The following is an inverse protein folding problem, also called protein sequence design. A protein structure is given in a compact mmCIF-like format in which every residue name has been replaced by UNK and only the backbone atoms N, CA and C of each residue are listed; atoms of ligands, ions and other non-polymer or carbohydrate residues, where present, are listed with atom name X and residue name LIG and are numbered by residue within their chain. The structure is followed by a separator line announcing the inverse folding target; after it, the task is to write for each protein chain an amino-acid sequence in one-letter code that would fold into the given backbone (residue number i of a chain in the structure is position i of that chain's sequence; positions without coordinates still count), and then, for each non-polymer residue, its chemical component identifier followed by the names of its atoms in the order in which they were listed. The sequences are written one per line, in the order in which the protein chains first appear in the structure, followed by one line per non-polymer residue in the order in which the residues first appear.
data_IF_034947937504
#
_entry.id   IF_034947937504
#
_cell.length_a   1.000
_cell.length_b   1.000
_cell.length_c   1.000
_cell.angle_alpha   90.00
_cell.angle_beta   90.00
_cell.angle_gamma   90.00
#
_symmetry.space_group_name_H-M   'P 1'
#
loop_
_entity.id
_entity.type
_entity.pdbx_description
1 polymer ?
#
# COMPACT_ATOMS: atom_id res chain seq x y z
N UNK A 1 14.72 -14.33 11.27
CA UNK A 1 13.88 -15.17 11.98
C UNK A 1 13.93 -16.51 12.49
N UNK A 2 14.99 -17.25 11.40
CA UNK A 2 15.14 -18.20 11.07
C UNK A 2 16.25 -18.85 12.24
N UNK A 3 16.88 -17.75 13.17
CA UNK A 3 17.97 -17.88 14.19
C UNK A 3 17.19 -18.49 15.26
N UNK A 4 15.51 -17.45 15.53
CA UNK A 4 15.36 -17.82 16.81
C UNK A 4 13.35 -18.42 16.55
N UNK A 5 13.00 -18.82 15.94
CA UNK A 5 11.75 -18.87 15.64
C UNK A 5 11.77 -20.49 14.49
N UNK A 6 11.10 -20.95 14.73
CA UNK A 6 10.65 -22.47 13.51
C UNK A 6 9.33 -21.59 12.74
N UNK A 7 9.72 -21.32 11.25
CA UNK A 7 9.17 -20.41 10.66
C UNK A 7 7.57 -20.65 10.01
N UNK A 8 6.92 -20.61 10.04
CA UNK A 8 5.65 -21.17 8.69
C UNK A 8 4.90 -19.98 8.25
N UNK A 9 5.78 -20.13 6.83
CA UNK A 9 4.84 -18.94 5.53
C UNK A 9 3.74 -20.10 5.15
N UNK A 10 2.58 -19.27 5.08
CA UNK A 10 1.12 -18.77 4.64
C UNK A 10 0.96 -18.44 3.63
N UNK A 11 0.94 -18.82 2.44
CA UNK A 11 0.57 -18.27 1.21
C UNK A 11 -1.27 -18.01 1.49
N UNK A 12 -1.52 -17.05 1.82
CA UNK A 12 -2.75 -16.51 2.21
C UNK A 12 -3.59 -16.89 1.05
N UNK A 13 -5.42 -16.74 1.28
CA UNK A 13 -6.04 -17.43 0.27
C UNK A 13 -6.19 -16.08 -1.15
N UNK A 14 -6.44 -16.13 -2.05
CA UNK A 14 -5.88 -15.79 -3.25
C UNK A 14 -4.64 -15.07 -3.72
N UNK A 15 -3.19 -16.13 -3.12
CA UNK A 15 -1.70 -15.37 -3.54
C UNK A 15 -1.43 -17.08 -3.23
N UNK A 16 -0.05 -16.69 -4.18
CA UNK A 16 0.88 -18.25 -4.33
C UNK A 16 0.50 -19.42 -4.83
N UNK A 17 0.58 -20.12 -3.63
CA UNK A 17 -0.27 -21.72 -4.16
C UNK A 17 -1.56 -21.86 -3.69
N UNK A 18 -2.06 -20.89 -2.85
CA UNK A 18 -3.41 -20.56 -2.51
C UNK A 18 -4.46 -19.62 -3.19
N UNK A 19 -3.45 -19.70 -4.29
CA UNK A 19 -4.36 -18.72 -5.48
C UNK A 19 -5.85 -18.72 -5.96
N UNK A 20 -6.72 -17.69 -6.17
CA UNK A 20 -7.91 -17.53 -6.62
C UNK A 20 -8.54 -17.81 -8.18
N UNK A 21 -8.76 -18.76 -8.39
CA UNK A 21 -9.19 -18.97 -10.26
C UNK A 21 -10.43 -18.33 -10.87
N UNK A 22 -10.73 -17.84 -9.50
CA UNK A 22 -12.63 -16.75 -9.83
C UNK A 22 -12.37 -15.43 -8.65
N UNK A 23 -12.22 -14.57 -9.28
CA UNK A 23 -12.14 -13.15 -9.19
C UNK A 23 -13.43 -12.13 -9.33
N UNK A 24 -14.28 -13.02 -9.25
CA UNK A 24 -16.10 -12.14 -9.20
C UNK A 24 -15.62 -11.36 -7.39
N UNK A 25 -17.09 -10.71 -7.16
CA UNK A 25 -17.44 -9.65 -6.46
C UNK A 25 -17.42 -10.51 -4.98
N UNK A 26 -18.19 -11.51 -5.17
CA UNK A 26 -18.24 -12.64 -3.98
C UNK A 26 -17.19 -13.42 -3.45
N UNK A 27 -16.39 -13.70 -4.32
CA UNK A 27 -14.86 -14.52 -3.87
C UNK A 27 -14.24 -13.09 -3.04
N UNK A 28 -13.86 -11.99 -3.93
CA UNK A 28 -12.77 -11.05 -3.48
C UNK A 28 -13.35 -10.41 -2.08
N UNK A 29 -14.61 -10.43 -1.62
CA UNK A 29 -15.04 -10.13 -0.41
C UNK A 29 -14.33 -10.84 0.79
N UNK A 30 -14.49 -12.32 0.65
CA UNK A 30 -13.40 -13.67 0.98
C UNK A 30 -11.82 -12.99 1.50
N UNK A 31 -10.96 -12.18 1.20
CA UNK A 31 -9.77 -12.38 0.91
C UNK A 31 -9.11 -11.11 1.57
N UNK A 32 -10.11 -11.07 2.66
CA UNK A 32 -9.42 -9.74 4.05
C UNK A 32 -9.47 -10.59 4.97
N UNK A 33 -8.71 -9.96 5.73
CA UNK A 33 -8.16 -9.97 7.09
C UNK A 33 -8.70 -11.06 7.74
N UNK A 34 -9.56 -10.89 8.15
CA UNK A 34 -10.52 -11.61 9.29
C UNK A 34 -10.74 -13.04 8.46
N UNK A 35 -10.85 -13.39 7.00
CA UNK A 35 -10.90 -14.76 6.60
C UNK A 35 -9.41 -15.18 6.83
N UNK A 36 -8.16 -14.27 5.94
CA UNK A 36 -6.52 -15.02 6.15
C UNK A 36 -6.43 -15.14 7.71
N UNK A 37 -7.32 -14.70 8.82
CA UNK A 37 -6.79 -15.22 10.23
C UNK A 37 -7.28 -16.17 10.55
N UNK A 38 -8.63 -16.07 10.34
CA UNK A 38 -9.14 -17.87 10.26
C UNK A 38 -8.56 -18.86 9.86
N UNK A 39 -8.44 -18.90 8.48
CA UNK A 39 -7.62 -19.89 7.66
C UNK A 39 -6.26 -19.61 8.82
N UNK A 40 -5.42 -18.66 8.69
CA UNK A 40 -4.11 -19.11 10.06
C UNK A 40 -4.29 -19.61 11.37
N UNK A 41 -5.69 -19.59 12.08
CA UNK A 41 -6.25 -20.02 13.28
C UNK A 41 -6.52 -21.41 12.99
N UNK A 42 -7.30 -21.96 12.08
CA UNK A 42 -7.13 -22.99 11.41
C UNK A 42 -5.77 -24.11 11.55
N UNK A 43 -4.80 -23.07 10.41
CA UNK A 43 -3.48 -23.78 10.56
C UNK A 43 -2.85 -24.18 11.71
N UNK A 44 -2.47 -23.29 12.31
CA UNK A 44 -1.99 -23.38 14.29
C UNK A 44 -2.96 -24.85 14.79
N UNK A 45 -4.22 -24.65 14.48
CA UNK A 45 -4.75 -25.74 15.25
C UNK A 45 -4.58 -27.14 14.68
N UNK A 46 -4.07 -27.49 13.97
CA UNK A 46 -3.99 -28.39 12.95
C UNK A 46 -2.23 -28.99 13.08
N UNK A 47 -1.69 -27.37 13.18
CA UNK A 47 0.00 -28.10 13.73
C UNK A 47 -0.33 -28.46 15.27
N UNK A 48 -0.69 -28.31 15.60
CA UNK A 48 -0.87 -28.85 17.71
C UNK A 48 -0.49 -27.41 18.36
N UNK A 49 -0.51 -26.36 18.11
CA UNK A 49 0.52 -25.61 18.97
C UNK A 49 -0.30 -24.76 19.33
N UNK A 50 -0.41 -24.42 20.56
CA UNK A 50 -1.20 -23.56 21.43
C UNK A 50 -1.31 -21.87 21.34
N UNK A 51 -0.10 -21.81 21.39
CA UNK A 51 0.04 -19.74 20.48
C UNK A 51 1.04 -20.43 20.12
N UNK A 52 1.70 -18.94 19.33
CA UNK A 52 2.80 -18.66 18.29
C UNK A 52 2.98 -17.55 18.15
N UNK A 53 3.98 -17.56 17.99
CA UNK A 53 4.52 -15.82 17.15
C UNK A 53 4.15 -15.33 15.85
N UNK A 54 3.69 -14.03 15.70
CA UNK A 54 3.05 -13.55 14.50
C UNK A 54 4.23 -12.26 14.22
N UNK A 55 4.91 -12.36 12.91
CA UNK A 55 5.55 -11.70 12.51
C UNK A 55 4.91 -10.66 10.96
N UNK A 56 4.62 -9.90 10.94
CA UNK A 56 3.88 -8.62 9.92
C UNK A 56 4.28 -8.00 9.16
N UNK A 57 4.29 -7.39 8.35
CA UNK A 57 5.29 -6.42 7.13
C UNK A 57 3.33 -5.91 6.51
N UNK A 58 3.61 -4.58 6.80
CA UNK A 58 2.60 -3.59 5.79
C UNK A 58 1.15 -4.56 6.14
N UNK A 59 0.27 -5.14 5.36
CA UNK A 59 -0.88 -5.76 5.58
C UNK A 59 -0.61 -6.62 5.80
N UNK A 60 0.41 -7.55 6.41
CA UNK A 60 0.51 -8.44 7.47
C UNK A 60 0.69 -7.92 9.07
N UNK A 61 0.47 -6.75 8.99
CA UNK A 61 0.64 -6.19 10.19
C UNK A 61 -1.49 -5.54 10.60
N UNK A 62 -2.05 -5.76 9.55
CA UNK A 62 -3.35 -5.76 9.50
C UNK A 62 -4.27 -6.95 9.78
N UNK A 63 -3.19 -7.83 9.65
CA UNK A 63 -3.73 -9.34 9.53
C UNK A 63 -3.73 -9.40 10.88
N UNK A 64 -2.58 -9.41 11.89
CA UNK A 64 -1.83 -8.75 13.33
C UNK A 64 -2.84 -8.09 13.86
N UNK A 65 -3.40 -7.32 14.41
CA UNK A 65 -4.02 -6.33 14.60
C UNK A 65 -5.64 -6.98 14.38
N UNK A 66 -6.06 -7.50 13.23
CA UNK A 66 -7.09 -8.57 13.38
C UNK A 66 -7.81 -9.72 14.03
N UNK A 67 -5.94 -10.46 14.12
CA UNK A 67 -5.99 -11.35 14.56
C UNK A 67 -5.87 -11.37 16.29
N UNK A 68 -5.17 -10.31 17.32
CA UNK A 68 -5.62 -10.11 18.32
C UNK A 68 -6.62 -9.60 18.33
N UNK A 69 -7.64 -8.70 17.56
CA UNK A 69 -9.11 -8.69 18.03
C UNK A 69 -9.76 -9.70 18.08
N UNK A 70 -9.72 -10.72 17.39
CA UNK A 70 -10.42 -12.14 17.26
C UNK A 70 -9.88 -13.12 18.32
N UNK A 71 -8.52 -13.86 18.67
CA UNK A 71 -8.09 -14.87 18.74
C UNK A 71 -6.83 -14.57 19.40
N UNK A 72 -6.54 -13.57 20.62
CA UNK A 72 -5.38 -12.97 21.38
C UNK A 72 -4.70 -13.93 22.18
N UNK A 73 -5.74 -14.90 22.62
CA UNK A 73 -5.34 -16.11 23.51
C UNK A 73 -4.42 -16.96 22.89
N UNK A 74 -4.30 -16.96 21.18
CA UNK A 74 -3.64 -17.97 20.50
C UNK A 74 -1.96 -17.19 19.88
N UNK A 75 -2.12 -15.91 20.51
CA UNK A 75 -0.94 -14.76 20.02
C UNK A 75 0.31 -15.17 21.14
N UNK A 76 1.54 -15.86 21.70
CA UNK A 76 2.45 -15.46 22.42
C UNK A 76 2.88 -14.09 22.44
N UNK A 77 3.32 -13.19 21.18
CA UNK A 77 3.78 -12.31 21.06
C UNK A 77 3.76 -11.58 19.67
N UNK A 78 3.72 -10.51 18.93
CA UNK A 78 3.82 -10.06 17.88
C UNK A 78 5.04 -8.94 17.29
N UNK A 79 5.37 -9.11 16.25
CA UNK A 79 6.24 -8.08 15.74
C UNK A 79 5.97 -7.75 14.31
N UNK A 80 5.67 -6.26 13.98
CA UNK A 80 5.04 -5.42 13.00
C UNK A 80 5.84 -4.58 12.31
N UNK A 81 5.74 -4.09 10.99
CA UNK A 81 6.65 -3.38 11.05
C UNK A 81 6.11 -2.46 9.35
N UNK A 82 5.84 -1.17 9.32
CA UNK A 82 4.98 -0.73 8.40
C UNK A 82 3.33 -0.86 8.21
N UNK A 83 3.31 -1.86 9.49
CA UNK A 83 1.78 -2.21 9.42
C UNK A 83 0.82 -1.85 10.58
N UNK A 84 0.97 -0.53 11.21
CA UNK A 84 -0.05 -0.66 12.14
C UNK A 84 -1.05 0.30 11.61
N UNK A 85 -2.46 -0.16 11.09
CA UNK A 85 -3.14 0.22 10.45
C UNK A 85 -4.27 1.51 11.76
N UNK A 86 -4.45 2.35 11.11
CA UNK A 86 -5.79 2.75 11.58
C UNK A 86 -6.98 1.94 11.98
N UNK A 87 -7.34 1.95 13.18
CA UNK A 87 -8.74 1.11 13.58
C UNK A 87 -9.75 1.65 13.64
N UNK A 88 -9.76 3.01 13.86
CA UNK A 88 -10.94 3.86 14.37
C UNK A 88 -11.54 4.72 13.13
N UNK A 89 -11.03 5.17 12.51
CA UNK A 89 -10.76 6.04 11.20
C UNK A 89 -11.61 5.75 9.99
N UNK A 90 -12.35 6.31 9.24
CA UNK A 90 -12.72 5.63 7.97
C UNK A 90 -11.42 6.04 6.76
N UNK A 91 -12.27 5.09 5.66
CA UNK A 91 -11.12 4.89 4.76
C UNK A 91 -10.95 6.32 3.95
N UNK A 92 -11.69 7.36 3.60
CA UNK A 92 -11.16 9.00 3.52
C UNK A 92 -10.07 9.79 4.43
N UNK A 93 -10.05 8.85 5.43
CA UNK A 93 -9.21 10.14 6.22
C UNK A 93 -7.74 9.50 6.12
N UNK A 94 -8.18 7.89 6.00
CA UNK A 94 -6.40 7.34 5.64
C UNK A 94 -5.83 7.74 4.56
N UNK A 95 -6.78 8.02 3.45
CA UNK A 95 -6.42 8.50 2.29
C UNK A 95 -5.72 9.97 1.97
N UNK A 96 -6.78 11.00 3.05
CA UNK A 96 -5.86 12.38 3.07
C UNK A 96 -4.90 12.12 4.14
N UNK A 97 -4.18 11.44 5.11
CA UNK A 97 -2.95 11.14 5.65
C UNK A 97 -1.88 10.85 4.46
N UNK A 98 -2.42 9.88 3.82
CA UNK A 98 -1.66 9.14 2.67
C UNK A 98 -1.62 10.19 1.38
N UNK A 99 -1.97 10.66 1.44
CA UNK A 99 -1.45 12.05 -0.08
C UNK A 99 -1.28 13.47 0.38
N UNK A 100 -1.37 13.61 1.93
CA UNK A 100 -0.85 14.39 2.66
C UNK A 100 0.86 14.59 2.72
N UNK A 101 1.05 12.85 3.17
CA UNK A 101 2.26 11.89 3.11
C UNK A 101 3.29 12.21 1.91
N UNK A 102 2.78 11.54 1.28
CA UNK A 102 2.75 12.11 -0.49
C UNK A 102 3.44 13.36 -1.13
N UNK A 103 2.35 13.87 -0.14
CA UNK A 103 3.05 15.73 -1.11
C UNK A 103 4.49 15.81 -0.18
N UNK A 104 4.05 15.98 0.80
CA UNK A 104 5.45 15.82 1.75
C UNK A 104 6.75 15.58 1.31
N UNK A 105 6.62 14.03 0.76
CA UNK A 105 8.14 12.83 0.14
C UNK A 105 8.22 13.54 -1.06
N UNK A 106 7.11 14.06 -2.36
CA UNK A 106 7.49 14.91 -3.32
C UNK A 106 8.33 16.22 -3.05
N UNK A 107 8.10 17.03 -2.36
CA UNK A 107 8.84 18.37 -2.15
C UNK A 107 10.32 18.17 -1.53
N UNK A 108 10.35 16.96 -0.87
CA UNK A 108 11.64 15.99 -0.39
C UNK A 108 12.47 15.60 -1.53
N UNK A 109 11.43 14.81 -2.66
CA UNK A 109 12.13 14.45 -3.60
C UNK A 109 12.37 15.90 -4.66
N UNK A 110 11.83 16.85 -4.46
CA UNK A 110 12.15 18.09 -6.09
C UNK A 110 13.20 18.88 -5.46
N UNK A 111 13.47 18.94 -4.10
CA UNK A 111 14.63 19.33 -3.18
C UNK A 111 15.87 18.66 -3.43
N UNK A 112 15.90 17.35 -3.54
CA UNK A 112 16.73 16.05 -4.00
C UNK A 112 17.21 16.64 -5.50
N UNK A 113 16.05 16.59 -6.31
CA UNK A 113 16.61 16.54 -7.41
C UNK A 113 15.24 18.01 -7.87
N UNK A 114 15.97 18.88 -7.82
CA UNK A 114 15.54 20.25 -8.46
C UNK A 114 14.72 20.40 -10.18
N UNK A 115 15.35 19.14 -11.13
CA UNK A 115 14.59 19.08 -12.21
C UNK A 115 13.27 17.75 -12.09
N UNK A 116 13.13 17.16 -11.38
CA UNK A 116 12.45 16.17 -11.37
C UNK A 116 10.90 16.90 -11.92
N UNK A 117 10.42 17.70 -10.98
CA UNK A 117 9.03 19.01 -11.04
C UNK A 117 8.75 18.57 -12.39
N UNK A 118 9.77 20.05 -13.23
CA UNK A 118 9.68 20.01 -14.64
C UNK A 118 9.57 18.66 -15.53
N UNK A 119 9.77 17.79 -14.95
CA UNK A 119 10.34 16.92 -16.19
C UNK A 119 8.69 16.00 -15.82
N UNK A 120 8.33 15.76 -14.61
CA UNK A 120 6.98 15.47 -14.82
C UNK A 120 6.06 15.76 -15.29
N UNK A 121 5.90 17.31 -14.81
CA UNK A 121 4.89 18.19 -15.60
C UNK A 121 4.67 18.14 -17.66
N UNK A 122 6.29 18.07 -17.57
CA UNK A 122 6.53 18.01 -18.97
C UNK A 122 5.90 16.78 -19.52
N UNK A 123 6.50 15.89 -19.09
CA UNK A 123 5.60 14.00 -19.52
C UNK A 123 4.29 14.33 -19.72
N UNK A 124 3.89 14.41 -18.44
CA UNK A 124 2.35 14.59 -18.60
C UNK A 124 1.65 15.35 -19.49
N UNK A 125 2.27 17.01 -19.76
CA UNK A 125 1.76 17.64 -20.91
C UNK A 125 2.00 17.25 -22.27
N UNK A 126 3.35 16.14 -22.20
CA UNK A 126 3.40 15.36 -23.77
C UNK A 126 2.30 14.47 -23.75
N UNK A 127 2.06 14.01 -22.61
CA UNK A 127 0.94 12.45 -22.64
C UNK A 127 -0.33 12.64 -23.20
N UNK A 128 -0.88 13.97 -22.66
CA UNK A 128 -1.88 14.79 -22.93
C UNK A 128 -2.26 15.28 -24.38
N UNK A 129 -0.95 15.75 -24.87
CA UNK A 129 -0.97 15.71 -26.15
C UNK A 129 -0.76 15.21 -27.27
N UNK A 130 0.36 13.99 -26.54
CA UNK A 130 0.63 12.91 -28.00
C UNK A 130 0.07 11.77 -27.42
N UNK A 131 0.34 10.56 -28.53
CA UNK A 131 -0.36 9.15 -28.36
C UNK A 131 1.30 8.58 -27.93
N UNK A 132 1.17 7.77 -27.11
CA UNK A 132 2.37 7.12 -26.73
C UNK A 132 2.10 5.62 -26.05
N UNK A 133 2.74 4.74 -26.60
CA UNK A 133 2.26 3.15 -26.36
C UNK A 133 3.17 2.68 -25.79
N UNK A 134 2.42 1.86 -24.11
CA UNK A 134 3.63 0.96 -23.53
C UNK A 134 3.87 -0.13 -24.36
N UNK A 135 5.00 -1.10 -24.68
CA UNK A 135 5.42 -2.18 -25.01
C UNK A 135 4.32 -3.25 -25.16
N UNK A 136 3.06 -3.02 -24.32
CA UNK A 136 2.01 -3.94 -24.04
C UNK A 136 0.77 -3.62 -24.67
N UNK A 137 1.29 -2.67 -25.33
CA UNK A 137 0.35 -1.74 -26.80
C UNK A 137 -0.65 -0.83 -26.06
N UNK A 138 -1.24 -0.88 -24.72
CA UNK A 138 -2.06 0.26 -24.19
C UNK A 138 -1.38 1.82 -24.64
N UNK A 139 -2.29 2.53 -24.49
CA UNK A 139 -2.01 4.24 -24.51
C UNK A 139 -1.59 4.27 -22.74
N UNK A 140 -0.25 5.19 -22.63
CA UNK A 140 0.18 5.74 -21.71
C UNK A 140 -0.51 7.06 -21.19
N UNK A 141 -1.85 6.84 -20.61
CA UNK A 141 -1.79 8.22 -19.85
C UNK A 141 -1.51 9.15 -18.93
N UNK A 142 -1.18 10.72 -18.78
CA UNK A 142 -0.35 11.34 -18.06
C UNK A 142 -1.36 11.10 -16.55
N UNK A 143 -2.36 10.43 -16.20
CA UNK A 143 -2.99 9.95 -14.67
C UNK A 143 -2.22 8.63 -14.37
N UNK A 144 -2.09 7.73 -15.43
CA UNK A 144 -1.11 6.57 -15.45
C UNK A 144 -0.07 6.47 -14.82
N UNK A 145 0.70 7.79 -15.61
CA UNK A 145 2.01 7.83 -15.37
C UNK A 145 2.02 8.29 -14.13
N UNK A 146 1.40 9.35 -13.37
CA UNK A 146 1.09 9.67 -12.22
C UNK A 146 1.66 8.76 -10.98
N UNK A 147 1.21 7.27 -11.25
CA UNK A 147 1.02 6.32 -10.04
C UNK A 147 2.35 5.56 -10.37
N UNK A 148 3.69 5.90 -11.29
CA UNK A 148 4.87 5.65 -10.28
C UNK A 148 5.48 6.25 -9.32
N UNK A 149 4.67 7.79 -8.65
CA UNK A 149 4.88 7.65 -7.47
C UNK A 149 4.70 7.04 -6.17
N UNK A 150 4.64 5.91 -6.24
CA UNK A 150 4.17 4.47 -5.04
C UNK A 150 5.72 4.38 -5.26
N UNK A 151 6.87 4.41 -5.71
CA UNK A 151 8.23 4.38 -5.77
C UNK A 151 8.83 5.65 -4.50
N UNK A 152 8.08 6.80 -4.40
CA UNK A 152 8.39 7.45 -3.16
C UNK A 152 8.24 7.05 -2.04
N UNK A 153 7.54 6.04 -1.41
CA UNK A 153 7.70 5.20 0.09
C UNK A 153 9.04 4.04 -0.15
N UNK A 154 9.94 4.25 -1.18
CA UNK A 154 10.39 2.72 -1.07
C UNK A 154 12.05 3.59 -0.86
N UNK A 155 12.39 3.15 -0.15
CA UNK A 155 14.49 3.39 0.35
C UNK A 155 14.90 3.60 -0.87
N UNK A 156 15.11 3.32 -1.67
CA UNK A 156 15.77 3.36 -3.21
C UNK A 156 14.99 4.47 -3.71
N UNK A 157 13.93 4.92 -3.66
CA UNK A 157 12.67 5.68 -4.94
C UNK A 157 12.88 6.83 -5.18
N UNK A 158 13.65 7.39 -4.63
CA UNK A 158 14.02 8.89 -5.14
C UNK A 158 15.23 8.44 -5.96
N UNK A 159 16.35 7.81 -6.33
CA UNK A 159 16.90 7.55 -7.24
C UNK A 159 16.58 7.00 -7.93
N UNK A 160 15.71 5.92 -7.85
CA UNK A 160 15.02 5.10 -9.05
C UNK A 160 14.51 6.27 -9.94
N UNK A 161 13.49 7.30 -9.51
CA UNK A 161 12.63 8.12 -10.26
C UNK A 161 13.59 9.26 -10.46
N UNK A 162 14.42 9.62 -10.03
CA UNK A 162 15.40 10.13 -10.56
C UNK A 162 16.29 10.46 -11.89
N UNK A 163 16.73 9.08 -11.86
CA UNK A 163 17.41 8.17 -13.03
C UNK A 163 15.95 8.55 -13.98
N UNK A 164 14.75 7.58 -13.80
CA UNK A 164 14.32 7.95 -14.88
C UNK A 164 13.50 9.07 -15.55
N UNK A 165 13.87 9.90 -14.54
CA UNK A 165 12.89 11.33 -15.18
C UNK A 165 14.78 12.31 -15.64
N UNK A 166 15.57 12.07 -15.59
CA UNK A 166 16.78 12.40 -16.08
C UNK A 166 16.72 13.05 -17.74
N UNK A 167 15.99 11.88 -18.20
CA UNK A 167 15.95 12.29 -19.78
C UNK A 167 14.98 11.28 -20.36
N UNK A 168 13.76 11.87 -20.18
CA UNK A 168 12.47 10.71 -21.01
C UNK A 168 12.36 11.14 -22.01
N UNK A 169 12.88 12.13 -22.75
CA UNK A 169 12.81 12.63 -24.52
C UNK A 169 13.76 12.43 -25.13
N UNK A 170 13.36 11.46 -26.66
CA UNK A 170 14.10 11.92 -27.95
C UNK A 170 13.05 12.04 -28.82
N UNK A 171 14.15 12.74 -29.51
CA UNK A 171 13.52 13.50 -31.11
C UNK A 171 13.41 12.76 -32.24
N UNK A 172 12.51 11.93 -33.05
CA UNK A 172 12.05 10.88 -33.73
C UNK A 172 11.72 11.43 -34.81
N UNK A 173 12.54 11.72 -35.74
CA UNK A 173 11.56 12.27 -37.62
C UNK A 173 11.31 13.70 -37.13
N UNK A 174 11.99 14.48 -36.27
CA UNK A 174 11.65 15.72 -36.25
C UNK A 174 10.31 15.62 -34.83
N UNK A 175 9.82 14.82 -34.49
CA UNK A 175 8.62 14.56 -33.44
C UNK A 175 9.73 14.48 -32.06
N UNK A 176 8.83 14.80 -31.12
CA UNK A 176 9.43 14.49 -29.78
C UNK A 176 8.55 13.61 -29.71
N UNK A 177 9.44 12.86 -28.58
CA UNK A 177 8.81 11.16 -28.17
C UNK A 177 9.26 10.85 -27.08
N UNK A 178 8.46 10.41 -26.22
CA UNK A 178 9.31 9.62 -25.37
C UNK A 178 10.26 8.19 -25.42
N UNK A 179 10.86 8.24 -24.99
CA UNK A 179 12.05 7.17 -25.00
C UNK A 179 11.56 5.67 -25.15
N UNK A 180 12.09 4.73 -25.77
CA UNK A 180 11.55 3.46 -25.88
C UNK A 180 12.37 2.71 -24.39
N UNK A 181 12.93 3.34 -23.86
CA UNK A 181 13.67 2.57 -22.54
C UNK A 181 12.66 3.10 -21.06
N UNK A 182 12.28 4.39 -21.37
CA UNK A 182 11.70 4.85 -20.40
C UNK A 182 9.83 4.59 -20.45
N UNK A 183 9.77 4.14 -21.28
CA UNK A 183 8.50 3.80 -21.86
C UNK A 183 8.32 2.48 -21.04
N UNK A 184 9.21 1.31 -21.40
CA UNK A 184 9.18 -0.12 -20.79
C UNK A 184 9.30 0.00 -19.13
N UNK A 185 10.31 1.16 -19.11
CA UNK A 185 10.60 1.12 -17.45
C UNK A 185 9.34 1.69 -16.78
N UNK A 186 8.71 2.76 -17.58
CA UNK A 186 7.51 3.07 -16.71
C UNK A 186 5.90 2.22 -16.99
N UNK A 187 6.16 1.46 -17.94
CA UNK A 187 5.01 0.34 -18.29
C UNK A 187 5.52 -0.56 -17.29
N UNK A 188 6.11 -1.49 -16.83
CA UNK A 188 6.51 -2.41 -16.07
C UNK A 188 6.08 -1.68 -14.62
N UNK A 189 5.94 -0.56 -13.96
CA UNK A 189 5.82 0.21 -12.63
C UNK A 189 4.23 0.42 -12.61
N UNK A 190 3.86 0.08 -13.71
CA UNK A 190 2.00 0.47 -13.50
C UNK A 190 1.45 -0.37 -13.77
N UNK A 191 1.58 -1.45 -14.30
CA UNK A 191 0.85 -2.93 -14.59
C UNK A 191 0.87 -3.40 -13.29
N UNK A 192 0.03 -4.03 -13.39
CA UNK A 192 -0.97 -4.98 -12.18
C UNK A 192 -0.35 -6.43 -12.93
N UNK A 193 -0.37 -6.44 -14.36
CA UNK A 193 -0.09 -8.13 -14.59
C UNK A 193 -0.11 -9.30 -14.13
N UNK A 194 1.17 -8.76 -12.92
CA UNK A 194 1.77 -10.02 -12.24
C UNK A 194 0.79 -9.63 -10.91
N UNK A 195 0.40 -9.05 -10.50
CA UNK A 195 -0.63 -9.23 -9.33
C UNK A 195 -2.02 -8.19 -9.19
N UNK A 196 -3.36 -8.62 -10.28
CA UNK A 196 -4.01 -7.83 -10.43
C UNK A 196 -4.97 -8.24 -9.19
N UNK A 197 -4.99 -8.69 -8.16
CA UNK A 197 -5.97 -9.07 -7.02
C UNK A 197 -5.25 -8.37 -6.15
N UNK A 198 -4.16 -7.42 -6.08
CA UNK A 198 -3.64 -6.19 -5.36
C UNK A 198 -4.77 -4.91 -5.42
N UNK A 199 -4.64 -4.48 -7.02
CA UNK A 199 -5.55 -3.61 -7.36
C UNK A 199 -7.26 -3.65 -7.03
N UNK A 200 -7.85 -5.00 -6.93
CA UNK A 200 -8.73 -5.27 -6.64
C UNK A 200 -9.43 -5.36 -5.15
N UNK A 201 -8.40 -5.70 -4.17
CA UNK A 201 -8.89 -5.66 -2.76
C UNK A 201 -8.31 -4.53 -2.13
N UNK A 202 -7.59 -3.40 -2.77
CA UNK A 202 -6.45 -2.79 -2.04
C UNK A 202 -7.72 -1.93 -1.08
N UNK A 203 -8.58 -1.18 -1.51
CA UNK A 203 -9.42 -0.36 -0.50
C UNK A 203 -10.27 -1.17 0.03
N UNK A 204 -10.48 -1.76 -0.03
CA UNK A 204 -11.59 -2.82 1.02
C UNK A 204 -10.94 -3.79 2.29
N UNK A 205 -9.38 -3.47 1.95
CA UNK A 205 -8.57 -4.04 3.50
C UNK A 205 -8.66 -3.16 4.54
N UNK A 206 -9.31 -1.86 4.09
CA UNK A 206 -9.85 -0.40 5.27
C UNK A 206 -11.48 -0.72 5.55
N UNK A 207 -12.32 -1.35 4.94
CA UNK A 207 -13.36 -1.37 4.87
C UNK A 207 -14.27 -1.89 6.65
N UNK A 208 -15.54 -1.40 6.77
CA UNK A 208 -15.59 -1.89 7.98
C UNK A 208 -14.84 -1.26 9.26
N UNK A 209 -14.10 -0.75 9.62
CA UNK A 209 -13.64 0.63 10.02
C UNK A 209 -14.92 1.29 10.61
N UNK A 210 -15.27 2.11 9.68
CA UNK A 210 -16.93 2.44 9.99
C UNK A 210 -17.45 2.62 8.83
N UNK A 211 -19.52 2.14 9.22
CA UNK A 211 -19.57 1.57 8.68
C UNK A 211 -20.13 2.41 7.01
N UNK A 212 -20.78 1.61 6.10
CA UNK A 212 -20.62 1.93 4.79
C UNK A 212 -19.31 1.07 3.77
N UNK A 213 -19.93 1.84 2.64
CA UNK A 213 -18.79 1.49 1.13
C UNK A 213 -17.67 2.17 1.34
N UNK A 214 -16.84 1.74 0.70
CA UNK A 214 -15.24 2.53 0.35
C UNK A 214 -15.50 3.63 -0.80
N UNK A 215 -16.15 3.05 -1.90
CA UNK A 215 -17.13 3.87 -3.22
C UNK A 215 -15.42 4.80 -3.70
N UNK A 216 -14.44 4.17 -3.81
CA UNK A 216 -13.42 4.79 -4.80
C UNK A 216 -12.96 5.53 -3.58
N UNK A 217 -12.62 5.82 -2.58
CA UNK A 217 -12.12 6.30 -1.52
C UNK A 217 -11.04 7.31 -2.09
N UNK A 218 -9.97 6.48 -2.32
CA UNK A 218 -9.11 7.46 -2.88
C UNK A 218 -9.50 8.73 -4.17
N UNK A 219 -9.97 7.97 -4.97
CA UNK A 219 -10.15 8.57 -5.99
C UNK A 219 -11.15 10.14 -5.65
N UNK A 220 -12.44 9.52 -4.88
CA UNK A 220 -12.86 11.10 -4.48
C UNK A 220 -11.54 12.01 -3.09
N UNK A 221 -10.94 11.92 -2.81
CA UNK A 221 -10.32 12.36 -1.98
C UNK A 221 -9.35 13.10 -2.62
N UNK A 222 -8.74 12.81 -3.53
CA UNK A 222 -7.81 13.18 -4.13
C UNK A 222 -8.30 15.00 -4.67
N UNK A 223 -9.53 14.63 -4.91
CA UNK A 223 -10.31 15.70 -5.64
C UNK A 223 -10.17 17.01 -4.66
N UNK A 224 -9.95 16.59 -3.51
CA UNK A 224 -10.14 17.63 -2.38
C UNK A 224 -8.44 18.12 -1.67
N UNK A 225 -7.52 17.34 -2.45
CA UNK A 225 -5.97 17.59 -1.88
C UNK A 225 -5.56 17.80 -3.20
N UNK A 226 -4.96 19.68 -3.13
CA UNK A 226 -3.92 20.17 -4.17
C UNK A 226 -3.25 19.42 -4.48
N UNK A 227 -2.81 19.23 -6.01
CA UNK A 227 -1.71 18.47 -6.28
C UNK A 227 -1.93 17.49 -6.82
N UNK A 228 -2.75 16.65 -6.38
CA UNK A 228 -3.73 15.52 -6.90
C UNK A 228 -4.57 15.33 -7.77
N UNK A 229 -5.19 16.35 -8.04
CA UNK A 229 -6.69 16.39 -8.65
C UNK A 229 -6.53 15.37 -9.79
N UNK A 230 -7.48 14.75 -10.86
CA UNK A 230 -6.84 13.80 -11.96
C UNK A 230 -6.76 15.05 -13.19
N UNK A 231 -7.67 15.54 -13.33
CA UNK A 231 -7.56 17.52 -14.53
C UNK A 231 -6.35 18.47 -14.24
N UNK A 232 -6.26 18.04 -13.11
CA UNK A 232 -4.70 19.24 -13.32
C UNK A 232 -4.22 19.78 -14.37
N UNK A 233 -3.87 20.61 -14.65
CA UNK A 233 -3.09 20.89 -15.85
C UNK A 233 -1.65 21.43 -15.69
N UNK A 234 -0.74 20.61 -15.76
CA UNK A 234 0.50 19.96 -15.70
C UNK A 234 1.34 21.91 -15.89
N UNK A 235 0.73 22.24 -16.94
CA UNK A 235 1.45 23.79 -16.94
C UNK A 235 0.77 24.32 -16.30
N UNK A 236 0.11 25.02 -15.77
CA UNK A 236 -0.63 25.82 -14.94
C UNK A 236 -1.19 26.10 -13.39
N UNK A 237 -1.30 24.13 -12.92
CA UNK A 237 -1.68 23.86 -11.74
C UNK A 237 -0.42 24.48 -10.67
N UNK A 238 -0.89 24.88 -9.85
CA UNK A 238 0.13 25.48 -8.60
C UNK A 238 1.02 24.44 -7.98
N UNK A 239 0.62 23.62 -7.69
CA UNK A 239 0.80 21.82 -7.28
C UNK A 239 0.96 20.75 -7.89
N UNK A 240 1.69 20.32 -8.41
CA UNK A 240 1.51 18.74 -8.99
C UNK A 240 2.75 18.28 -8.82
N UNK A 241 1.98 16.74 -8.53
CA UNK A 241 2.67 15.34 -7.55
C UNK A 241 1.96 14.12 -8.42
N UNK A 242 3.00 12.89 -8.28
CA UNK A 242 2.79 11.78 -8.21
C UNK A 242 2.05 11.14 -7.39
N UNK A 243 0.98 10.10 -7.61
CA UNK A 243 0.83 9.95 -6.52
C UNK A 243 0.75 8.26 -6.23
N UNK A 244 0.45 7.92 -4.82
CA UNK A 244 1.34 6.92 -3.94
C UNK A 244 0.63 6.30 -4.04
N UNK A 245 -0.22 5.08 -2.83
CA UNK A 245 -0.38 3.61 -3.34
C UNK A 245 -1.90 3.83 -3.00
N UNK A 246 -1.90 4.52 -4.17
CA UNK A 246 -3.83 4.69 -4.74
C UNK A 246 -4.29 3.85 -5.91
N UNK A 247 -5.63 3.10 -5.52
CA UNK A 247 -6.47 2.42 -6.20
C UNK A 247 -7.52 3.59 -7.40
N UNK A 248 -7.58 3.47 -8.30
CA UNK A 248 -8.53 4.09 -8.93
C UNK A 248 -9.38 4.10 -9.81
N UNK A 249 -10.78 4.16 -10.01
CA UNK A 249 -11.82 3.14 -11.07
C UNK A 249 -11.27 3.47 -12.32
N UNK A 250 -10.63 4.22 -13.07
CA UNK A 250 -10.15 4.22 -14.22
C UNK A 250 -8.97 3.49 -14.78
N UNK A 251 -8.35 2.97 -13.67
CA UNK A 251 -7.05 2.05 -13.96
C UNK A 251 -8.23 0.49 -14.23
N UNK A 252 -8.73 -0.03 -14.18
CA UNK A 252 -9.52 -0.85 -14.75
C UNK A 252 -9.95 -0.77 -16.18
N UNK A 253 -10.36 0.25 -16.75
CA UNK A 253 -9.86 0.73 -18.05
C UNK A 253 -8.79 0.60 -18.72
N UNK A 254 -7.73 1.40 -18.29
CA UNK A 254 -6.55 1.74 -18.97
C UNK A 254 -5.41 0.28 -18.81
N UNK A 255 -5.71 -0.11 -17.85
CA UNK A 255 -4.45 -1.64 -17.48
C UNK A 255 -5.51 -2.91 -18.06
N UNK A 256 -4.76 -3.29 -19.06
CA UNK A 256 -5.20 -4.53 -19.80
C UNK A 256 -5.48 -5.70 -19.08
N UNK A 257 -4.63 -5.90 -17.76
CA UNK A 257 -4.47 -6.87 -16.87
C UNK A 257 -5.92 -6.70 -15.53
N UNK A 258 -6.36 -5.52 -15.69
CA UNK A 258 -7.59 -5.04 -14.79
C UNK A 258 -9.11 -5.25 -15.43
N UNK A 259 -9.17 -5.50 -16.63
CA UNK A 259 -9.89 -4.83 -17.78
C UNK A 259 -11.10 -5.70 -17.86
N UNK A 260 -10.92 -6.93 -17.23
CA UNK A 260 -11.65 -8.04 -17.23
C UNK A 260 -12.42 -7.99 -15.76
N UNK A 261 -12.00 -7.51 -14.84
CA UNK A 261 -12.48 -7.31 -13.30
C UNK A 261 -12.76 -6.33 -13.18
N UNK A 262 -13.25 -5.09 -13.76
CA UNK A 262 -14.02 -3.94 -13.94
C UNK A 262 -15.13 -4.19 -13.21
N UNK A 263 -16.00 -5.14 -13.35
CA UNK A 263 -17.05 -5.15 -12.69
C UNK A 263 -17.34 -5.59 -11.01
N UNK A 264 -16.44 -6.76 -11.17
CA UNK A 264 -15.93 -7.09 -9.68
C UNK A 264 -15.46 -5.91 -8.67
N UNK A 265 -14.41 -5.10 -9.13
CA UNK A 265 -14.22 -3.57 -8.74
C UNK A 265 -15.35 -3.08 -8.20
N UNK A 266 -16.30 -2.74 -9.28
CA UNK A 266 -16.89 -1.52 -8.64
C UNK A 266 -17.94 -2.36 -7.35
N UNK A 267 -18.43 -3.58 -8.24
CA UNK A 267 -19.26 -4.41 -7.11
C UNK A 267 -18.60 -4.06 -5.79
N UNK A 268 -17.44 -4.41 -5.24
CA UNK A 268 -16.84 -4.48 -4.28
C UNK A 268 -16.58 -3.14 -4.14
N UNK A 269 -16.21 -2.35 -4.14
CA UNK A 269 -16.50 -0.82 -3.73
C UNK A 269 -17.60 -0.37 -3.38
N UNK A 270 -18.51 -0.52 -3.89
CA UNK A 270 -19.97 -0.45 -3.90
C UNK A 270 -20.52 -1.04 -2.75
N UNK A 271 -19.86 -2.11 -2.23
CA UNK A 271 -20.64 -3.18 -0.51
C UNK A 271 -20.24 -2.10 0.58
N UNK A 272 -21.36 -2.10 1.12
CA UNK A 272 -21.55 -1.65 2.36
C UNK A 272 -21.56 -2.31 3.37
N UNK A 273 -21.71 -3.31 3.05
CA UNK A 273 -22.04 -4.35 4.63
C UNK A 273 -20.53 -4.89 5.11
N UNK A 274 -19.74 -4.28 5.37
CA UNK A 274 -18.28 -4.70 5.81
C UNK A 274 -18.42 -5.02 7.37
N UNK A 275 -17.84 -5.31 7.81
CA UNK A 275 -17.90 -5.90 9.63
C UNK A 275 -16.85 -5.27 9.55
N UNK A 276 -16.87 -5.12 11.06
CA UNK A 276 -15.24 -4.34 11.66
C UNK A 276 -14.73 -5.78 11.77
N UNK A 277 -13.34 -5.21 11.38
CA UNK A 277 -12.11 -6.18 11.22
C UNK A 277 -11.25 -6.30 12.64
N UNK A 278 -11.96 -5.21 13.55
CA UNK A 278 -10.89 -4.59 14.75
C UNK A 278 -11.59 -4.93 15.88
N UNK A 279 -11.43 -4.63 17.16
CA UNK A 279 -12.34 -4.78 18.27
C UNK A 279 -10.96 -4.19 19.31
N UNK A 280 -11.34 -2.50 19.44
CA UNK A 280 -10.16 -1.51 20.43
C UNK A 280 -11.04 -2.20 22.07
N UNK A 281 -11.58 -2.58 22.70
CA UNK A 281 -11.62 -3.32 23.49
C UNK A 281 -10.89 -5.08 24.14
N UNK A 282 -10.98 -5.94 23.29
CA UNK A 282 -9.85 -6.96 22.96
C UNK A 282 -8.63 -6.40 22.78
N UNK A 283 -8.28 -5.24 22.05
CA UNK A 283 -6.95 -4.87 22.08
C UNK A 283 -6.84 -4.14 23.14
N UNK A 284 -6.84 -3.09 23.84
CA UNK A 284 -6.35 -2.77 24.96
C UNK A 284 -6.34 -3.83 26.17
N UNK A 285 -7.51 -4.59 26.51
CA UNK A 285 -7.39 -5.53 27.52
C UNK A 285 -6.82 -6.95 27.13
N UNK A 286 -6.63 -7.47 26.45
CA UNK A 286 -6.09 -8.72 25.83
C UNK A 286 -5.21 -9.00 24.84
N UNK A 287 -5.10 -7.59 23.78
CA UNK A 287 -3.88 -8.20 23.16
C UNK A 287 -2.42 -8.23 23.56
N UNK A 288 -1.78 -9.68 22.90
CA UNK A 288 -0.43 -9.66 23.65
C UNK A 288 0.39 -8.61 23.73
N UNK A 289 2.07 -8.69 24.09
CA UNK A 289 3.00 -8.03 23.95
C UNK A 289 2.98 -7.71 22.58
N UNK A 290 3.31 -6.91 21.65
CA UNK A 290 4.40 -6.59 20.34
C UNK A 290 4.84 -5.41 20.60
N UNK A 291 6.07 -5.52 19.41
CA UNK A 291 6.49 -4.66 19.13
C UNK A 291 6.32 -3.65 17.37
N UNK A 292 6.68 -2.89 17.27
CA UNK A 292 6.17 -2.22 15.90
C UNK A 292 7.41 -1.47 15.59
N UNK A 293 8.16 -1.65 14.65
CA UNK A 293 8.73 -0.55 13.65
C UNK A 293 7.99 0.66 12.92
N UNK A 294 7.49 1.52 12.69
CA UNK A 294 6.75 2.52 12.69
C UNK A 294 7.59 3.93 11.81
N UNK A 295 7.64 4.09 10.57
CA UNK A 295 8.10 4.78 9.66
C UNK A 295 7.84 6.14 9.54
N UNK A 296 8.51 7.20 10.12
CA UNK A 296 8.25 8.37 10.16
C UNK A 296 7.34 8.96 8.92
N UNK A 297 8.51 9.08 7.56
CA UNK A 297 7.65 9.35 6.41
C UNK A 297 7.23 8.15 5.57
N UNK A 298 6.49 7.37 6.23
CA UNK A 298 5.69 6.15 5.44
C UNK A 298 4.68 7.27 4.63
N UNK A 299 4.34 6.78 3.55
CA UNK A 299 3.28 7.16 2.59
C UNK A 299 2.34 6.11 2.35
N UNK A 300 2.41 4.92 3.13
CA UNK A 300 1.62 3.76 2.67
C UNK A 300 0.77 3.96 4.22
N UNK A 301 1.47 3.53 5.36
CA UNK A 301 1.00 3.79 6.76
C UNK A 301 1.27 4.66 7.50
N UNK A 302 0.28 5.94 7.57
CA UNK A 302 0.52 7.27 7.87
C UNK A 302 0.97 7.42 9.40
N UNK A 303 2.25 7.61 9.97
CA UNK A 303 3.03 7.70 11.18
C UNK A 303 1.92 7.94 11.99
N UNK A 304 0.70 9.17 11.66
CA UNK A 304 0.34 9.55 12.81
C UNK A 304 -1.34 8.44 13.49
N UNK A 305 -1.73 7.75 12.30
CA UNK A 305 -2.79 7.09 12.33
C UNK A 305 -2.17 5.72 13.51
N UNK A 306 -0.99 5.00 12.92
CA UNK A 306 -0.05 4.06 13.43
C UNK A 306 0.01 4.34 14.99
N UNK A 307 0.11 5.28 15.86
CA UNK A 307 0.52 5.93 16.57
C UNK A 307 -0.48 5.74 17.89
N UNK A 308 -2.03 6.70 16.99
CA UNK A 308 -3.32 6.63 17.65
C UNK A 308 -3.53 4.78 17.98
N UNK A 309 -3.35 4.28 16.91
CA UNK A 309 -3.15 2.67 17.01
C UNK A 309 -2.63 2.28 18.14
N UNK A 310 -1.31 2.11 18.21
CA UNK A 310 -0.28 1.80 19.16
C UNK A 310 -1.13 2.26 20.66
N UNK A 311 -1.37 3.36 20.67
CA UNK A 311 -1.84 3.81 21.93
C UNK A 311 -2.85 2.79 22.51
N UNK A 312 -3.94 2.54 22.11
CA UNK A 312 -5.02 1.53 21.98
C UNK A 312 -5.01 -0.24 22.18
N UNK A 313 -3.36 -0.52 21.96
CA UNK A 313 -3.05 -1.49 22.73
C UNK A 313 -2.57 -1.40 24.03
N UNK A 314 -2.72 -3.22 24.41
CA UNK A 314 -2.84 -3.07 25.96
C UNK A 314 -0.67 -3.35 26.27
N UNK A 315 -0.44 -3.46 25.04
CA UNK A 315 1.21 -3.13 25.71
C UNK A 315 1.90 -3.66 24.41
N UNK A 316 1.79 -2.88 23.30
CA UNK A 316 2.33 -2.41 22.35
C UNK A 316 3.56 -1.55 22.35
N UNK A 317 4.90 -1.90 21.95
CA UNK A 317 6.28 -0.51 22.01
C UNK A 317 6.71 0.05 20.67
N UNK A 318 6.32 0.70 20.15
CA UNK A 318 6.69 1.35 18.75
C UNK A 318 8.31 1.77 19.14
N UNK A 319 9.09 1.16 18.09
CA UNK A 319 9.78 2.04 17.60
C UNK A 319 9.88 3.14 16.45
N UNK A 320 9.97 3.96 16.48
CA UNK A 320 9.66 5.55 15.47
C UNK A 320 11.19 5.63 15.13
N UNK A 321 11.60 5.49 13.47
CA UNK A 321 12.71 5.45 13.25
C UNK A 321 12.19 6.58 11.49
N UNK A 322 13.16 7.34 11.23
CA UNK A 322 13.16 7.87 9.84
C UNK A 322 14.00 7.30 8.88
N UNK A 323 15.17 5.85 9.34
CA UNK A 323 16.18 5.81 8.81
C UNK A 323 15.57 4.80 7.55
N UNK A 324 14.31 4.08 7.57
CA UNK A 324 13.92 3.58 6.86
C UNK A 324 12.99 4.29 6.31
N UNK A 325 12.39 3.44 4.78
CA UNK A 325 11.10 4.10 4.39
C UNK A 325 10.56 2.93 4.50
N UNK A 326 8.75 2.69 4.00
CA UNK A 326 8.06 1.52 4.16
C UNK A 326 8.64 0.03 4.01
N UNK A 327 9.78 -0.03 3.24
CA UNK A 327 10.59 -1.16 2.79
C UNK A 327 11.83 -1.16 3.74
N UNK A 328 11.69 -0.84 5.03
CA UNK A 328 12.62 -0.69 5.50
C UNK A 328 13.27 -2.71 6.15
N UNK A 329 12.50 -3.37 5.96
CA UNK A 329 12.36 -4.97 6.44
C UNK A 329 13.27 -5.17 5.01
N UNK A 330 13.17 -5.00 3.73
CA UNK A 330 14.23 -5.45 2.85
C UNK A 330 15.56 -4.38 2.48
N UNK A 331 15.44 -3.93 3.78
CA UNK A 331 16.90 -2.85 3.55
C UNK A 331 17.87 -3.35 4.85
N UNK A 332 17.51 -3.81 5.96
CA UNK A 332 17.66 -4.44 7.03
C UNK A 332 16.86 -5.06 7.69
N UNK A 333 16.88 -6.14 7.18
CA UNK A 333 15.69 -7.25 8.00
C UNK A 333 16.21 -7.92 9.29
N UNK A 334 17.34 -8.06 9.73
CA UNK A 334 17.93 -8.59 10.55
C UNK A 334 18.04 -7.54 11.68
N UNK A 335 18.44 -6.59 11.49
CA UNK A 335 18.59 -5.31 12.04
C UNK A 335 17.01 -4.73 12.96
N UNK A 336 15.98 -5.02 12.14
CA UNK A 336 14.68 -4.79 12.71
C UNK A 336 14.07 -5.92 13.28
N UNK A 337 14.32 -7.24 13.02
CA UNK A 337 13.77 -8.59 13.18
C UNK A 337 14.62 -8.17 15.08
N UNK A 338 15.84 -8.17 14.50
CA UNK A 338 16.55 -8.44 16.23
C UNK A 338 16.27 -6.87 17.20
N UNK A 339 15.94 -5.98 16.53
CA UNK A 339 15.74 -4.79 17.62
C UNK A 339 14.14 -5.05 17.98
N UNK A 340 12.96 -5.74 17.01
CA UNK A 340 12.25 -5.76 17.54
C UNK A 340 11.66 -6.93 18.60
N UNK A 341 12.32 -7.74 18.66
CA UNK A 341 12.47 -8.93 19.31
C UNK A 341 12.78 -8.60 20.59
N UNK A 342 14.15 -7.75 21.26
CA UNK A 342 14.90 -6.90 22.07
C UNK A 342 13.77 -6.56 22.68
N UNK A 343 12.93 -5.36 22.18
CA UNK A 343 12.03 -4.81 22.12
C UNK A 343 10.76 -5.71 23.20
N UNK A 344 10.47 -7.07 22.75
CA UNK A 344 9.24 -7.64 23.40
C UNK A 344 9.82 -8.65 24.68
N UNK A 345 11.46 -8.26 24.85
CA UNK A 345 12.15 -9.59 26.24
C UNK A 345 12.28 -8.78 26.61
N UNK A 346 12.61 -7.02 26.81
CA UNK A 346 13.04 -6.18 27.57
C UNK A 346 11.32 -5.86 28.63
N UNK A 347 11.80 -6.31 29.75
CA UNK A 347 10.87 -6.35 31.19
C UNK A 347 10.71 -4.94 31.25
#
# INVERSE_FOLDING_TARGET
LLKHYRVVLLDQRGTGRSNAQVLDAQHLKLLRADQIVEDAEAVRRELGVDQWALFGQSFGGFCINTYASRHPESISHAMLTGGLPDISAGVDEVYRRTFAQVAARSEQFYAQFPFAEAAIREVCHHLDNAEELLPTGERLSSRRFRTIGIALGRGTGFDTLGYLLEDPFVVVGGEKRLRQDFLVDVGARVSFAGHPLYALVHEAIYGGTVPGATAWSAHRVREQVEGFEEQADPRTAGKFYLTGEHIFPWQFDEDPALREHKQAAEELAAFDQWTSLYDAATLKDRAPVAAAAVYLDDIFVPFSLSMATADQWRDLRPWVTNQFQHDGIGQDGAGIVGRLREMILER
#
